data_IF_885905216705
#
_entry.id   IF_885905216705
#
_cell.length_a   1.000
_cell.length_b   1.000
_cell.length_c   1.000
_cell.angle_alpha   90.00
_cell.angle_beta   90.00
_cell.angle_gamma   90.00
#
_symmetry.space_group_name_H-M   'P 1'
#
loop_
_entity.id
_entity.type
_entity.pdbx_description
1 polymer ?
#
# COMPACT_ATOMS: atom_id res chain seq x y z
N UNK A 1 8.41 26.62 13.21
CA UNK A 1 7.26 25.56 14.16
C UNK A 1 6.70 24.91 13.55
N UNK A 2 6.16 24.75 12.22
CA UNK A 2 5.62 23.98 11.18
C UNK A 2 6.76 22.72 10.70
N UNK A 3 7.94 23.86 10.16
CA UNK A 3 8.96 22.83 9.64
C UNK A 3 9.53 21.75 10.31
N UNK A 4 9.77 22.27 11.79
CA UNK A 4 10.16 21.49 12.31
C UNK A 4 9.27 20.02 12.72
N UNK A 5 8.13 20.16 13.04
CA UNK A 5 7.20 19.42 13.70
C UNK A 5 6.60 18.17 11.92
N UNK A 6 6.98 19.22 10.43
CA UNK A 6 6.64 17.96 9.46
C UNK A 6 7.84 16.87 9.30
N UNK A 7 8.94 17.62 10.01
CA UNK A 7 10.35 17.19 9.54
C UNK A 7 10.21 15.82 10.96
N UNK A 8 9.83 16.08 12.06
CA UNK A 8 9.77 14.93 13.19
C UNK A 8 8.58 13.77 12.48
N UNK A 9 7.51 14.28 11.61
CA UNK A 9 6.36 13.24 11.02
C UNK A 9 6.96 12.68 10.14
N UNK A 10 8.11 13.21 9.42
CA UNK A 10 8.96 12.39 7.81
C UNK A 10 9.86 11.62 8.86
N UNK A 11 10.70 12.09 9.77
CA UNK A 11 11.30 10.79 10.12
C UNK A 11 10.66 9.52 11.01
N UNK A 12 9.71 10.13 11.47
CA UNK A 12 8.84 8.73 11.94
C UNK A 12 8.55 8.21 11.40
N UNK A 13 8.17 8.54 9.97
CA UNK A 13 7.51 7.98 8.59
C UNK A 13 8.49 7.66 7.82
N UNK A 14 9.86 7.34 7.99
CA UNK A 14 11.05 6.81 7.74
C UNK A 14 11.25 7.63 6.38
N UNK A 15 10.75 8.72 5.36
CA UNK A 15 10.79 9.74 4.77
C UNK A 15 11.51 10.50 4.35
N UNK A 16 12.81 10.82 5.86
CA UNK A 16 13.49 11.74 5.41
C UNK A 16 14.71 10.93 5.85
N UNK A 17 16.15 10.61 5.58
CA UNK A 17 16.97 9.76 5.69
C UNK A 17 17.93 10.32 6.99
N UNK A 18 18.13 9.27 8.21
CA UNK A 18 19.52 8.89 8.32
C UNK A 18 19.05 7.57 9.58
N UNK A 19 18.55 6.53 9.23
CA UNK A 19 18.09 5.33 10.12
C UNK A 19 19.69 4.95 9.88
N UNK A 20 19.90 4.73 11.22
CA UNK A 20 21.19 4.29 11.92
C UNK A 20 20.74 3.10 11.23
N UNK A 21 22.43 2.05 10.78
CA UNK A 21 22.16 1.19 10.38
C UNK A 21 21.76 0.30 11.27
N UNK A 22 20.75 -0.87 11.47
CA UNK A 22 20.68 -1.98 12.25
C UNK A 22 21.96 -2.67 12.86
N UNK A 23 22.19 -2.89 14.27
CA UNK A 23 23.17 -3.69 14.70
C UNK A 23 22.96 -4.91 14.28
N UNK A 24 24.22 -5.69 14.04
CA UNK A 24 24.03 -7.02 13.82
C UNK A 24 23.62 -8.01 14.65
N UNK A 25 22.18 -9.00 14.46
CA UNK A 25 21.36 -9.59 15.84
C UNK A 25 22.89 -10.48 16.44
N UNK A 26 22.11 -11.12 17.60
CA UNK A 26 22.89 -12.02 18.22
C UNK A 26 23.08 -13.25 17.54
N UNK A 27 24.42 -14.12 17.63
CA UNK A 27 24.09 -15.18 17.13
C UNK A 27 23.33 -16.31 17.42
N UNK A 28 22.52 -16.08 18.73
CA UNK A 28 21.38 -16.78 18.87
C UNK A 28 20.15 -16.25 18.43
N UNK A 29 20.02 -15.34 17.94
CA UNK A 29 18.72 -14.64 17.11
C UNK A 29 18.94 -15.05 15.63
N UNK A 30 19.66 -14.91 15.16
CA UNK A 30 20.30 -15.35 13.69
C UNK A 30 20.23 -16.79 13.33
N UNK A 31 20.27 -17.89 14.71
CA UNK A 31 20.24 -19.27 14.64
C UNK A 31 18.96 -19.11 14.71
N UNK A 32 17.97 -18.83 15.40
CA UNK A 32 16.68 -18.95 15.33
C UNK A 32 16.04 -18.90 14.12
N UNK A 33 16.27 -17.50 13.33
CA UNK A 33 16.12 -17.19 11.90
C UNK A 33 16.41 -18.31 10.79
N UNK A 34 17.43 -18.90 11.00
CA UNK A 34 18.02 -19.36 10.05
C UNK A 34 17.19 -20.49 10.10
N UNK A 35 17.24 -21.47 11.27
CA UNK A 35 16.19 -22.89 11.73
C UNK A 35 14.73 -22.31 11.04
N UNK A 36 14.11 -21.20 11.71
CA UNK A 36 13.10 -21.03 10.73
C UNK A 36 12.78 -20.98 9.21
N UNK A 37 13.71 -20.43 8.76
CA UNK A 37 13.81 -20.38 7.09
C UNK A 37 14.30 -21.56 6.80
N UNK A 38 15.31 -22.52 7.20
CA UNK A 38 15.44 -23.81 6.61
C UNK A 38 14.70 -25.32 7.24
N UNK A 39 13.49 -24.71 7.78
CA UNK A 39 12.65 -25.85 7.99
C UNK A 39 11.72 -25.47 6.96
N UNK A 40 11.20 -23.89 6.42
CA UNK A 40 10.55 -23.74 5.46
C UNK A 40 11.12 -24.27 3.80
N UNK A 41 12.56 -24.58 3.80
CA UNK A 41 13.33 -24.78 2.49
C UNK A 41 13.56 -23.41 1.95
N UNK A 42 13.87 -22.39 2.51
CA UNK A 42 14.23 -21.18 2.20
C UNK A 42 15.61 -20.75 2.64
N UNK A 43 16.73 -21.39 2.95
CA UNK A 43 17.40 -21.24 3.46
C UNK A 43 18.72 -20.79 3.01
N UNK A 44 18.12 -20.45 0.96
CA UNK A 44 19.18 -19.74 0.19
C UNK A 44 18.97 -18.21 0.28
N UNK A 45 18.61 -17.56 1.09
CA UNK A 45 18.06 -16.28 1.03
C UNK A 45 19.52 -15.77 2.01
N UNK A 46 20.43 -16.94 2.94
CA UNK A 46 21.48 -16.86 4.42
C UNK A 46 22.70 -17.11 2.73
N UNK A 47 22.74 -17.29 1.83
CA UNK A 47 23.87 -17.77 1.20
C UNK A 47 25.16 -17.20 0.89
N UNK A 48 25.12 -16.01 1.23
CA UNK A 48 26.01 -14.77 1.07
C UNK A 48 25.91 -14.50 2.41
N UNK A 49 25.71 -14.99 3.53
CA UNK A 49 25.46 -14.22 5.10
C UNK A 49 27.18 -13.80 5.37
N UNK A 50 27.98 -14.68 5.05
CA UNK A 50 29.54 -14.67 5.98
C UNK A 50 30.46 -13.41 4.82
N UNK A 51 29.35 -13.30 3.59
CA UNK A 51 30.01 -11.68 2.56
C UNK A 51 29.55 -10.97 3.02
N UNK A 52 28.74 -10.19 4.10
CA UNK A 52 28.33 -9.09 3.91
C UNK A 52 28.59 -9.02 5.18
N UNK A 53 28.67 -7.06 5.76
CA UNK A 53 29.22 -6.32 6.84
C UNK A 53 27.87 -6.45 7.78
N UNK A 54 28.38 -6.12 9.41
CA UNK A 54 27.31 -5.90 10.17
C UNK A 54 26.47 -5.33 9.92
N UNK A 55 26.71 -3.98 9.48
CA UNK A 55 24.91 -3.22 8.69
C UNK A 55 24.29 -3.92 7.99
N UNK A 56 24.64 -5.05 7.04
CA UNK A 56 24.15 -5.58 6.18
C UNK A 56 23.36 -6.50 6.93
N UNK A 57 23.68 -7.30 7.58
CA UNK A 57 23.31 -8.55 8.64
C UNK A 57 21.90 -8.05 9.39
N UNK A 58 22.24 -6.94 10.26
CA UNK A 58 20.98 -6.21 10.48
C UNK A 58 20.20 -5.96 9.48
N UNK A 59 20.52 -4.97 8.65
CA UNK A 59 19.10 -4.76 7.78
C UNK A 59 18.69 -6.39 6.81
N UNK A 60 19.42 -7.37 6.78
CA UNK A 60 18.34 -8.47 6.51
C UNK A 60 17.57 -9.65 7.59
N UNK A 61 18.24 -9.20 8.65
CA UNK A 61 17.61 -10.22 9.75
C UNK A 61 16.42 -9.31 9.78
N UNK A 62 16.70 -7.93 9.94
CA UNK A 62 15.22 -6.91 10.25
C UNK A 62 14.15 -7.01 9.25
N UNK A 63 14.63 -7.06 8.41
CA UNK A 63 13.46 -7.71 7.15
C UNK A 63 13.09 -9.34 7.05
N UNK A 64 13.53 -10.24 7.25
CA UNK A 64 13.37 -11.28 7.49
C UNK A 64 12.70 -12.12 8.72
N UNK A 65 13.06 -11.02 9.92
CA UNK A 65 12.42 -11.45 10.97
C UNK A 65 10.77 -11.08 11.17
N UNK A 66 9.98 -10.26 9.98
CA UNK A 66 8.96 -10.09 10.24
C UNK A 66 7.90 -10.71 8.87
N UNK A 67 8.60 -11.41 8.39
CA UNK A 67 7.79 -12.19 7.27
C UNK A 67 8.43 -14.06 7.75
N UNK A 68 6.84 -14.23 7.45
CA UNK A 68 6.56 -15.50 7.65
C UNK A 68 6.99 -16.40 5.99
N UNK A 69 7.99 -17.62 6.35
CA UNK A 69 8.40 -18.09 5.21
C UNK A 69 7.77 -19.46 4.65
N UNK A 70 6.87 -19.69 5.85
CA UNK A 70 5.67 -20.80 5.82
C UNK A 70 4.61 -20.31 4.82
N UNK A 71 4.33 -18.77 5.76
CA UNK A 71 2.97 -18.57 4.45
C UNK A 71 3.18 -18.01 3.24
N UNK A 72 4.53 -17.62 3.27
CA UNK A 72 5.24 -17.60 2.01
C UNK A 72 4.98 -18.40 1.07
N UNK A 73 5.53 -19.66 1.27
CA UNK A 73 5.44 -21.17 0.36
C UNK A 73 3.78 -21.19 0.51
N UNK A 74 2.73 -21.20 1.42
CA UNK A 74 1.89 -21.04 1.15
C UNK A 74 0.70 -20.68 -0.12
N UNK A 75 1.06 -19.36 0.05
CA UNK A 75 0.43 -18.28 -0.76
C UNK A 75 1.29 -18.47 -2.69
N UNK A 76 2.57 -18.94 -2.05
CA UNK A 76 3.02 -19.17 -3.50
C UNK A 76 2.53 -20.33 -4.09
N UNK A 77 2.26 -21.44 -3.47
CA UNK A 77 1.98 -22.53 -3.84
C UNK A 77 0.80 -22.69 -4.44
N UNK A 78 -0.28 -21.88 -3.73
CA UNK A 78 -1.68 -21.73 -4.34
C UNK A 78 -1.65 -21.11 -5.40
N UNK A 79 -0.74 -19.85 -5.81
CA UNK A 79 -0.95 -19.03 -6.73
C UNK A 79 -0.02 -19.79 -8.43
N UNK A 80 1.03 -20.56 -8.16
CA UNK A 80 1.17 -21.69 -8.97
C UNK A 80 0.27 -22.57 -9.39
N UNK A 81 -0.30 -23.37 -8.91
CA UNK A 81 -0.78 -24.96 -8.42
C UNK A 81 -2.47 -23.88 -8.09
N UNK A 82 -2.63 -23.80 -8.88
CA UNK A 82 -4.54 -22.64 -8.36
C UNK A 82 -5.22 -24.43 -8.93
N UNK A 83 -6.05 -24.73 -8.04
CA UNK A 83 -7.08 -25.87 -8.27
C UNK A 83 -7.71 -25.69 -9.59
N UNK A 84 -7.85 -26.88 -10.71
CA UNK A 84 -8.73 -27.41 -11.31
C UNK A 84 -9.95 -27.41 -11.43
N UNK A 85 -10.45 -26.75 -12.53
CA UNK A 85 -12.20 -26.29 -12.39
C UNK A 85 -12.48 -28.01 -12.41
N UNK A 86 -13.68 -27.66 -10.98
CA UNK A 86 -14.17 -29.25 -11.05
C UNK A 86 -15.39 -29.36 -12.09
N UNK A 87 -15.52 -28.84 -13.15
CA UNK A 87 -16.02 -29.29 -14.99
C UNK A 87 -16.37 -27.89 -15.57
N UNK A 88 -16.24 -28.53 -16.99
CA UNK A 88 -16.19 -27.69 -18.11
C UNK A 88 -17.75 -26.92 -17.98
N UNK A 89 -18.62 -27.39 -17.17
CA UNK A 89 -19.63 -26.86 -16.88
C UNK A 89 -19.96 -25.61 -16.00
N UNK A 90 -18.54 -26.07 -15.14
CA UNK A 90 -18.72 -24.72 -13.55
C UNK A 90 -18.07 -23.63 -13.97
N UNK A 91 -18.17 -23.19 -15.58
CA UNK A 91 -17.84 -22.06 -15.76
C UNK A 91 -18.80 -20.98 -15.06
N UNK A 92 -18.29 -19.92 -14.67
CA UNK A 92 -19.26 -18.82 -14.17
C UNK A 92 -19.77 -18.03 -15.07
N UNK A 93 -21.89 -17.92 -14.49
CA UNK A 93 -22.71 -17.62 -15.32
C UNK A 93 -22.33 -15.85 -14.96
N UNK A 94 -21.63 -14.85 -15.94
CA UNK A 94 -21.77 -13.50 -15.71
C UNK A 94 -23.38 -13.13 -16.38
N UNK A 95 -23.22 -11.89 -15.60
CA UNK A 95 -24.71 -11.66 -15.39
C UNK A 95 -24.75 -10.03 -14.79
N UNK A 96 -25.93 -9.39 -15.68
CA UNK A 96 -25.45 -7.56 -15.01
C UNK A 96 -26.07 -7.81 -13.65
N UNK A 97 -25.35 -6.95 -12.95
CA UNK A 97 -26.29 -5.97 -11.52
C UNK A 97 -27.53 -5.45 -11.43
N UNK A 98 -28.47 -6.13 -10.68
CA UNK A 98 -30.20 -5.74 -10.73
C UNK A 98 -29.83 -4.20 -10.59
N UNK A 99 -30.51 -3.85 -11.68
CA UNK A 99 -31.23 -2.00 -11.12
C UNK A 99 -30.98 -1.96 -10.07
N UNK A 100 -31.81 -2.18 -9.10
CA UNK A 100 -32.08 -1.57 -7.77
C UNK A 100 -30.53 -1.45 -7.26
N UNK A 101 -29.38 -1.75 -7.80
CA UNK A 101 -27.60 -1.82 -7.45
C UNK A 101 -27.25 -0.69 -8.18
N UNK A 102 -27.66 -0.47 -8.81
CA UNK A 102 -27.38 0.35 -10.12
C UNK A 102 -27.24 1.85 -10.22
N UNK A 103 -26.49 2.59 -10.44
CA UNK A 103 -27.12 3.86 -10.78
C UNK A 103 -25.95 4.79 -12.00
N UNK A 104 -26.73 5.97 -12.40
CA UNK A 104 -25.62 6.59 -13.34
C UNK A 104 -25.82 7.56 -13.58
N UNK A 105 -25.04 9.06 -12.71
CA UNK A 105 -24.42 10.43 -13.25
C UNK A 105 -25.59 10.69 -14.81
N UNK A 106 -25.28 9.87 -15.83
CA UNK A 106 -26.23 10.30 -17.04
C UNK A 106 -27.31 10.20 -17.13
N UNK A 107 -27.84 8.86 -16.13
CA UNK A 107 -29.66 8.71 -16.64
C UNK A 107 -30.51 8.33 -15.43
N UNK A 108 -29.67 8.90 -14.32
CA UNK A 108 -30.49 8.67 -13.27
C UNK A 108 -30.92 10.18 -13.33
N UNK A 109 -32.27 10.43 -12.31
CA UNK A 109 -33.16 11.50 -12.05
C UNK A 109 -32.48 12.39 -11.39
N UNK A 110 -32.40 13.72 -11.81
CA UNK A 110 -31.44 14.84 -11.49
C UNK A 110 -31.96 15.22 -9.76
N UNK A 111 -33.29 14.97 -9.38
CA UNK A 111 -33.53 14.85 -8.01
C UNK A 111 -32.82 14.04 -7.22
N UNK A 112 -33.04 12.84 -7.67
CA UNK A 112 -31.74 11.71 -7.24
C UNK A 112 -30.54 11.87 -6.94
N UNK A 113 -29.74 12.65 -7.62
CA UNK A 113 -28.48 12.64 -8.01
C UNK A 113 -28.78 14.04 -6.72
N UNK A 114 -29.18 15.21 -6.57
CA UNK A 114 -28.99 16.41 -5.58
C UNK A 114 -29.63 15.77 -3.99
N UNK A 115 -30.19 14.90 -4.42
CA UNK A 115 -30.63 13.86 -2.79
C UNK A 115 -29.28 13.46 -1.92
N UNK A 116 -28.38 12.75 -3.22
CA UNK A 116 -27.21 12.00 -2.59
C UNK A 116 -26.42 12.49 -2.50
N UNK A 117 -26.03 13.84 -3.61
CA UNK A 117 -24.79 15.17 -3.28
C UNK A 117 -25.25 15.67 -1.64
N UNK A 118 -26.44 15.97 -1.36
CA UNK A 118 -26.91 16.81 -0.23
C UNK A 118 -26.59 15.42 1.38
N UNK A 119 -27.26 14.33 1.37
CA UNK A 119 -26.84 13.51 2.16
C UNK A 119 -25.37 13.14 2.25
N UNK A 120 -24.43 12.88 1.29
CA UNK A 120 -23.23 12.97 1.00
C UNK A 120 -22.72 14.47 2.07
N UNK A 121 -22.81 15.11 1.49
CA UNK A 121 -22.48 16.45 2.37
C UNK A 121 -22.16 16.35 4.04
N UNK A 122 -23.79 15.98 4.42
CA UNK A 122 -23.82 16.06 5.65
C UNK A 122 -23.55 14.59 6.42
N UNK A 123 -22.93 13.73 5.96
CA UNK A 123 -22.10 12.96 6.66
C UNK A 123 -20.58 13.36 6.58
N UNK A 124 -20.21 14.01 5.66
CA UNK A 124 -18.91 14.70 5.92
C UNK A 124 -19.37 15.74 6.52
N UNK A 125 -20.38 16.62 7.27
CA UNK A 125 -20.35 17.63 8.27
C UNK A 125 -20.40 16.89 9.53
N UNK A 126 -20.95 15.59 9.55
CA UNK A 126 -21.15 14.83 10.72
C UNK A 126 -19.62 14.11 10.78
N UNK A 127 -18.82 14.33 10.15
CA UNK A 127 -17.29 13.32 10.76
C UNK A 127 -17.80 11.98 10.22
N UNK A 128 -18.65 11.46 9.28
CA UNK A 128 -18.57 10.17 9.61
C UNK A 128 -18.01 9.69 7.76
N UNK A 129 -16.93 10.12 7.22
CA UNK A 129 -16.41 10.25 6.13
C UNK A 129 -15.51 10.13 6.43
N UNK A 130 -14.53 8.97 5.70
CA UNK A 130 -12.77 9.05 5.68
C UNK A 130 -12.86 8.47 3.83
N UNK A 131 -11.28 8.69 3.99
CA UNK A 131 -10.40 8.28 3.02
C UNK A 131 -9.19 7.59 2.70
N UNK A 132 -9.22 6.76 2.11
CA UNK A 132 -8.26 5.97 2.20
C UNK A 132 -7.67 5.82 0.91
N UNK A 133 -6.31 6.54 0.95
CA UNK A 133 -5.90 6.58 -0.48
C UNK A 133 -4.25 5.55 -0.74
N UNK A 134 -4.51 4.69 -1.47
CA UNK A 134 -4.18 4.14 -2.04
C UNK A 134 -2.84 4.24 -3.12
N UNK A 135 -1.44 4.76 -2.11
CA UNK A 135 -0.32 5.65 -2.38
C UNK A 135 0.98 4.79 -2.47
N UNK A 136 0.76 3.57 -2.60
CA UNK A 136 2.22 2.54 -2.07
C UNK A 136 3.43 2.61 -3.99
N UNK A 137 2.69 2.61 -4.95
CA UNK A 137 3.19 2.74 -5.91
C UNK A 137 4.32 3.45 -6.58
N UNK A 138 5.48 3.29 -6.56
CA UNK A 138 6.68 4.14 -7.26
C UNK A 138 6.30 4.61 -8.65
N UNK A 139 6.56 5.66 -9.15
CA UNK A 139 6.61 6.57 -9.86
C UNK A 139 7.38 6.19 -11.07
N UNK A 140 8.65 5.21 -11.32
CA UNK A 140 8.81 4.44 -12.02
C UNK A 140 8.50 4.26 -13.53
N UNK A 141 7.29 4.40 -13.84
CA UNK A 141 6.86 4.06 -15.21
C UNK A 141 6.40 5.58 -15.44
N UNK A 142 6.66 6.66 -14.92
CA UNK A 142 6.68 8.12 -15.15
C UNK A 142 7.68 8.51 -15.16
N UNK A 143 8.76 8.14 -14.88
CA UNK A 143 10.19 8.13 -15.00
C UNK A 143 10.89 9.16 -13.60
N UNK A 144 10.00 8.93 -12.26
CA UNK A 144 10.55 9.65 -10.98
C UNK A 144 10.43 8.65 -10.10
N UNK A 145 11.41 8.82 -9.70
CA UNK A 145 11.96 8.41 -8.72
C UNK A 145 11.03 8.66 -6.95
N UNK A 146 10.28 9.38 -7.27
CA UNK A 146 9.48 9.88 -6.08
C UNK A 146 7.97 9.43 -6.04
N UNK A 147 7.72 8.99 -5.23
CA UNK A 147 6.42 8.35 -4.53
C UNK A 147 5.63 9.22 -5.98
N UNK A 148 4.47 7.98 -6.42
CA UNK A 148 3.54 8.92 -7.72
C UNK A 148 2.84 9.61 -7.13
N UNK A 149 2.30 9.93 -5.97
CA UNK A 149 1.75 11.33 -5.64
C UNK A 149 2.07 12.28 -5.73
N UNK A 150 3.40 12.78 -5.86
CA UNK A 150 4.55 13.46 -5.80
C UNK A 150 4.59 14.07 -7.44
N UNK A 151 3.76 13.68 -8.22
CA UNK A 151 4.56 13.75 -9.67
C UNK A 151 3.92 14.95 -9.94
N UNK A 152 4.44 15.77 -11.03
CA UNK A 152 3.97 16.66 -11.39
C UNK A 152 3.42 16.73 -12.98
N UNK A 153 2.41 17.23 -13.22
CA UNK A 153 1.63 16.69 -14.42
C UNK A 153 2.07 18.02 -15.44
N UNK A 154 2.54 18.89 -14.84
CA UNK A 154 2.48 20.11 -15.68
C UNK A 154 1.37 21.30 -15.41
N UNK A 155 0.59 20.96 -14.87
CA UNK A 155 -0.40 22.58 -14.68
C UNK A 155 0.43 23.62 -14.79
N UNK A 156 -0.41 25.10 -14.88
CA UNK A 156 0.31 25.95 -14.72
C UNK A 156 0.85 26.47 -13.29
N UNK A 157 0.05 25.87 -12.28
CA UNK A 157 0.52 25.78 -10.43
C UNK A 157 0.99 24.92 -9.97
N UNK A 158 1.87 24.46 -11.31
CA UNK A 158 3.14 23.21 -10.87
C UNK A 158 2.73 22.37 -9.45
N UNK A 159 1.39 22.17 -8.91
CA UNK A 159 0.81 21.08 -7.85
C UNK A 159 1.08 19.64 -8.11
N UNK A 160 0.97 18.72 -7.11
CA UNK A 160 1.69 17.59 -6.76
C UNK A 160 0.48 16.96 -6.98
N UNK A 161 0.05 15.83 -7.68
CA UNK A 161 -1.07 15.20 -7.78
C UNK A 161 -1.83 14.93 -5.81
N UNK A 162 -0.61 14.72 -5.00
CA UNK A 162 -1.38 14.96 -3.60
C UNK A 162 -1.65 16.55 -3.21
N UNK A 163 -1.13 17.48 -3.44
CA UNK A 163 -1.63 18.63 -3.07
C UNK A 163 -2.79 19.05 -3.81
N UNK A 164 -3.53 18.35 -4.75
CA UNK A 164 -4.23 18.38 -5.87
C UNK A 164 -5.72 17.72 -5.23
N UNK A 165 -5.35 16.87 -4.47
CA UNK A 165 -6.35 16.12 -3.91
C UNK A 165 -6.96 16.39 -2.63
N UNK A 166 -5.09 17.03 -1.49
CA UNK A 166 -5.80 17.75 -0.60
C UNK A 166 -6.70 19.19 -0.65
N UNK A 167 -6.44 19.62 -1.75
CA UNK A 167 -7.09 20.92 -1.87
C UNK A 167 -8.62 20.52 -1.99
N UNK A 168 -9.03 19.44 -2.65
CA UNK A 168 -10.23 19.12 -2.81
C UNK A 168 -10.95 18.88 -1.71
N UNK A 169 -9.94 18.05 -0.85
CA UNK A 169 -10.50 17.77 0.92
C UNK A 169 -10.76 18.55 1.42
N UNK A 170 -9.66 19.83 1.34
CA UNK A 170 -10.03 21.11 2.29
C UNK A 170 -11.25 22.01 1.67
N UNK A 171 -11.81 21.80 0.12
CA UNK A 171 -13.19 22.54 -0.37
C UNK A 171 -13.75 21.97 -0.16
N UNK A 172 -13.90 20.73 0.11
CA UNK A 172 -15.57 20.17 0.53
C UNK A 172 -16.04 19.79 1.76
N UNK A 173 -15.02 19.81 3.05
CA UNK A 173 -14.99 20.55 4.26
C UNK A 173 -15.42 22.10 4.19
N UNK A 174 -15.18 23.21 3.15
CA UNK A 174 -15.80 24.44 3.72
C UNK A 174 -16.97 24.79 2.35
N UNK A 175 -17.57 23.71 2.24
CA UNK A 175 -19.03 23.55 1.21
C UNK A 175 -19.92 24.08 2.48
#
# INVERSE_FOLDING_TARGET
MAAAMINNVLEKLHLTGNIPAPDEPSQEDFQKLLDKYTKAGQEQVFAFWADINAAEKGMLYEQLVNIDPDHVNEITHRALNPPEPESEDAAPKLEQLPESATSSIYDSKPDDLNRWYTQGLQFIAQNQVAVVLMAGGQGTRLGSSAPKGCYDIGLPSQKSLFQLQAERIWKIQHL
#
